data_IF_798508722025
#
_entry.id   IF_798508722025
#
_cell.length_a   1.000
_cell.length_b   1.000
_cell.length_c   1.000
_cell.angle_alpha   90.00
_cell.angle_beta   90.00
_cell.angle_gamma   90.00
#
_symmetry.space_group_name_H-M   'P 1'
#
loop_
_entity.id
_entity.type
_entity.pdbx_description
1 polymer ?
#
# COMPACT_ATOMS: atom_id res chain seq x y z
N UNK A 1 -32.10 -2.39 -1.56
CA UNK A 1 -32.63 -1.59 -2.19
C UNK A 1 -31.51 -0.36 -1.75
N UNK A 2 -31.80 -0.13 -0.31
CA UNK A 2 -31.08 0.92 0.18
C UNK A 2 -29.82 1.53 -0.15
N UNK A 3 -29.10 0.80 0.37
CA UNK A 3 -27.51 1.10 -0.17
C UNK A 3 -26.99 1.19 -1.68
N UNK A 4 -28.01 1.04 -2.68
CA UNK A 4 -27.73 1.31 -3.77
C UNK A 4 -27.47 2.62 -4.23
N UNK A 5 -28.89 3.60 -3.08
CA UNK A 5 -28.59 5.30 -3.02
C UNK A 5 -27.31 6.36 -2.99
N UNK A 6 -26.79 5.09 -1.46
CA UNK A 6 -25.75 5.67 -1.10
C UNK A 6 -24.30 6.30 -1.47
N UNK A 7 -23.78 5.46 -2.45
CA UNK A 7 -23.44 6.70 -3.87
C UNK A 7 -23.50 7.69 -4.32
N UNK A 8 -24.56 8.18 -4.45
CA UNK A 8 -25.45 8.46 -5.10
C UNK A 8 -25.28 10.41 -3.88
N UNK A 9 -25.82 9.67 -2.99
CA UNK A 9 -25.84 10.38 -1.70
C UNK A 9 -24.50 11.16 -1.17
N UNK A 10 -23.83 10.60 -0.98
CA UNK A 10 -22.17 10.53 -0.66
C UNK A 10 -21.75 11.95 -0.86
N UNK A 11 -22.06 12.69 -2.42
CA UNK A 11 -21.88 14.37 -2.72
C UNK A 11 -22.01 15.18 -1.91
N UNK A 12 -23.53 15.12 -1.99
CA UNK A 12 -24.45 15.63 -1.07
C UNK A 12 -24.63 15.74 0.57
N UNK A 13 -24.33 14.64 1.13
CA UNK A 13 -24.67 14.36 2.78
C UNK A 13 -23.01 13.43 2.62
N UNK A 14 -21.78 14.07 3.13
CA UNK A 14 -20.78 13.29 3.22
C UNK A 14 -20.36 12.64 4.76
N UNK A 15 -21.25 14.05 5.31
CA UNK A 15 -20.82 13.66 6.93
C UNK A 15 -21.79 13.16 7.16
N UNK A 16 -23.25 13.19 7.19
CA UNK A 16 -23.88 12.17 8.11
C UNK A 16 -23.70 10.59 7.51
N UNK A 17 -22.70 10.19 5.80
CA UNK A 17 -22.18 8.61 6.17
C UNK A 17 -20.94 8.77 6.42
N UNK A 18 -20.27 9.77 6.80
CA UNK A 18 -19.24 9.13 7.64
C UNK A 18 -19.72 8.68 8.98
N UNK A 19 -20.74 9.71 9.56
CA UNK A 19 -20.53 8.88 11.29
C UNK A 19 -21.69 7.44 11.03
N UNK A 20 -21.68 7.28 10.34
CA UNK A 20 -22.48 5.84 9.74
C UNK A 20 -21.57 5.07 9.49
N UNK A 21 -20.63 5.64 9.19
CA UNK A 21 -19.26 4.42 8.12
C UNK A 21 -18.87 3.32 8.80
N UNK A 22 -18.57 3.44 9.86
CA UNK A 22 -18.09 1.74 11.00
C UNK A 22 -19.23 0.84 10.76
N UNK A 23 -20.77 1.42 11.06
CA UNK A 23 -21.51 0.30 11.26
C UNK A 23 -21.89 -0.18 9.60
N UNK A 24 -22.28 0.48 8.79
CA UNK A 24 -22.12 0.26 7.35
C UNK A 24 -21.24 -0.52 7.11
N UNK A 25 -19.65 -0.26 7.37
CA UNK A 25 -18.67 -1.32 7.41
C UNK A 25 -18.53 -2.79 7.87
N UNK A 26 -18.98 -2.88 9.20
CA UNK A 26 -19.35 -4.18 9.47
C UNK A 26 -20.88 -4.28 8.91
N UNK A 27 -21.36 -4.15 8.52
CA UNK A 27 -22.49 -5.12 7.40
C UNK A 27 -21.72 -6.16 6.49
N UNK A 28 -21.03 -5.67 5.89
CA UNK A 28 -20.29 -6.19 4.64
C UNK A 28 -20.49 -7.38 4.42
N UNK A 29 -19.92 -8.51 5.98
CA UNK A 29 -20.74 -9.81 5.60
C UNK A 29 -21.47 -10.45 5.39
N UNK A 30 -22.96 -9.63 6.29
CA UNK A 30 -24.32 -9.66 6.43
C UNK A 30 -25.19 -9.55 5.28
N UNK A 31 -24.27 -8.81 4.09
CA UNK A 31 -25.04 -8.32 2.68
C UNK A 31 -24.53 -9.12 1.68
N UNK A 32 -25.77 -9.78 0.61
CA UNK A 32 -25.72 -10.19 -0.43
C UNK A 32 -24.94 -9.56 -1.38
N UNK A 33 -24.31 -10.30 -2.51
CA UNK A 33 -23.20 -9.82 -3.24
C UNK A 33 -23.75 -8.57 -4.10
N UNK A 34 -24.90 -8.23 -4.49
CA UNK A 34 -25.10 -6.86 -4.90
C UNK A 34 -25.41 -5.96 -4.18
N UNK A 35 -25.66 -5.76 -2.71
CA UNK A 35 -25.71 -4.83 -1.99
C UNK A 35 -23.89 -4.28 -1.44
N UNK A 36 -23.20 -5.75 -1.19
CA UNK A 36 -21.81 -5.67 -1.08
C UNK A 36 -20.90 -4.51 -2.20
N UNK A 37 -21.64 -4.95 -3.49
CA UNK A 37 -20.96 -4.16 -4.09
C UNK A 37 -21.26 -2.48 -4.34
N UNK A 38 -22.34 -2.33 -4.01
CA UNK A 38 -22.77 -1.26 -3.67
C UNK A 38 -22.02 -0.16 -2.33
N UNK A 39 -22.04 -1.18 -1.54
CA UNK A 39 -21.36 -0.62 -0.16
C UNK A 39 -19.58 -0.36 -0.38
N UNK A 40 -19.18 -1.22 -1.68
CA UNK A 40 -17.75 -1.46 -1.13
C UNK A 40 -17.49 0.04 -2.25
N UNK A 41 -18.72 0.14 -3.76
CA UNK A 41 -18.49 1.82 -4.53
C UNK A 41 -18.53 2.65 -3.17
N UNK A 42 -19.10 2.44 -2.46
CA UNK A 42 -19.49 3.78 -1.55
C UNK A 42 -17.96 4.37 -0.55
N UNK A 43 -17.58 2.86 -0.04
CA UNK A 43 -16.48 2.92 0.49
C UNK A 43 -14.91 3.42 -0.51
N UNK A 44 -15.00 3.38 -1.78
CA UNK A 44 -14.00 3.39 -2.60
C UNK A 44 -14.10 5.42 -2.60
N UNK A 45 -15.86 5.83 -2.76
CA UNK A 45 -15.61 6.95 -2.99
C UNK A 45 -15.43 8.11 -1.86
N UNK A 46 -15.22 7.19 -0.69
CA UNK A 46 -14.53 7.69 0.82
C UNK A 46 -13.39 7.73 0.85
N UNK A 47 -12.44 6.71 0.14
CA UNK A 47 -11.22 6.54 0.02
C UNK A 47 -10.86 7.58 -1.19
N UNK A 48 -11.27 7.83 -2.10
CA UNK A 48 -10.80 8.70 -3.20
C UNK A 48 -11.22 10.59 -2.27
N UNK A 49 -12.24 11.02 -1.79
CA UNK A 49 -12.62 12.23 -1.31
C UNK A 49 -11.94 12.42 0.07
N UNK A 50 -12.08 11.28 1.21
CA UNK A 50 -11.82 11.56 2.40
C UNK A 50 -11.66 10.73 3.33
N UNK A 51 -10.24 10.00 2.91
CA UNK A 51 -9.79 8.79 3.02
C UNK A 51 -9.17 8.76 4.42
N UNK A 52 -9.15 9.85 5.21
CA UNK A 52 -8.67 9.86 6.56
C UNK A 52 -9.68 9.05 7.05
N UNK A 53 -11.12 9.26 7.21
CA UNK A 53 -12.38 8.67 7.43
C UNK A 53 -12.27 7.06 7.75
N UNK A 54 -11.35 6.13 6.65
CA UNK A 54 -11.29 5.21 6.98
C UNK A 54 -10.14 4.49 7.85
N UNK A 55 -9.35 5.46 8.18
CA UNK A 55 -8.46 5.10 9.28
C UNK A 55 -8.37 4.39 10.19
N UNK A 56 -9.84 4.61 10.96
CA UNK A 56 -10.18 3.64 12.02
C UNK A 56 -11.05 2.55 11.81
N UNK A 57 -11.10 2.52 10.23
CA UNK A 57 -11.88 1.24 9.59
C UNK A 57 -10.99 -0.12 8.93
N UNK A 58 -9.72 0.68 8.81
CA UNK A 58 -8.53 -0.04 8.23
C UNK A 58 -8.36 -1.77 8.67
N UNK A 59 -8.30 -1.66 10.21
CA UNK A 59 -8.47 -3.75 10.54
C UNK A 59 -9.57 -4.63 9.97
N UNK A 60 -10.88 -3.96 10.13
CA UNK A 60 -11.95 -4.22 9.63
C UNK A 60 -11.85 -4.62 7.68
N UNK A 61 -11.35 -3.61 7.38
CA UNK A 61 -11.39 -3.40 5.39
C UNK A 61 -10.07 -5.13 5.36
N UNK A 62 -9.33 -4.75 6.20
CA UNK A 62 -8.02 -6.20 5.93
C UNK A 62 -8.57 -7.52 6.40
N UNK A 63 -9.69 -7.30 7.33
CA UNK A 63 -10.10 -8.59 7.59
C UNK A 63 -11.51 -9.43 6.42
N UNK A 64 -11.21 -8.19 5.31
CA UNK A 64 -12.16 -8.88 4.47
C UNK A 64 -11.93 -8.86 3.23
N UNK A 65 -9.86 -8.97 3.02
CA UNK A 65 -9.64 -9.34 2.19
C UNK A 65 -9.00 -10.91 1.76
N UNK A 66 -9.61 -11.47 2.64
CA UNK A 66 -9.98 -13.05 2.22
C UNK A 66 -10.64 -13.26 1.60
N UNK A 67 -11.88 -12.32 1.09
CA UNK A 67 -13.06 -12.65 0.54
C UNK A 67 -12.32 -12.29 -1.26
N UNK A 68 -12.65 -12.96 -2.18
CA UNK A 68 -11.98 -12.47 -3.46
C UNK A 68 -12.56 -11.90 -4.20
N UNK A 69 -13.99 -11.61 -3.70
CA UNK A 69 -14.69 -10.92 -4.73
C UNK A 69 -14.40 -8.95 -4.20
N UNK A 70 -13.68 -9.26 -3.41
CA UNK A 70 -13.74 -7.82 -2.61
C UNK A 70 -12.21 -7.29 -2.60
N UNK A 71 -10.79 -8.34 -3.12
CA UNK A 71 -9.98 -8.15 -2.77
C UNK A 71 -9.71 -6.92 -3.55
N UNK A 72 -10.01 -7.15 -4.71
CA UNK A 72 -8.97 -6.06 -5.75
C UNK A 72 -9.60 -4.59 -5.26
N UNK A 73 -10.60 -4.41 -5.09
CA UNK A 73 -11.30 -2.68 -4.44
C UNK A 73 -10.81 -2.65 -3.68
N UNK A 74 -10.74 -3.70 -2.39
CA UNK A 74 -10.30 -2.87 -0.87
C UNK A 74 -9.03 -2.78 -1.05
N UNK A 75 -8.02 -3.38 -1.63
CA UNK A 75 -6.99 -2.87 -1.77
C UNK A 75 -6.48 -1.60 -2.59
N UNK A 76 -7.37 -1.09 -3.55
CA UNK A 76 -7.69 0.26 -3.68
C UNK A 76 -7.74 0.79 -2.61
N UNK A 77 -8.75 0.92 -2.03
CA UNK A 77 -8.90 1.85 -1.12
C UNK A 77 -7.65 1.86 -0.01
N UNK A 78 -7.64 1.03 0.60
CA UNK A 78 -6.41 0.33 1.42
C UNK A 78 -5.10 1.74 1.32
N UNK A 79 -4.59 1.40 -0.56
CA UNK A 79 -3.81 2.11 -0.81
C UNK A 79 -3.95 3.84 -0.46
N UNK A 80 -5.11 4.19 -0.91
CA UNK A 80 -6.01 5.81 -0.68
C UNK A 80 -5.50 6.40 0.74
N UNK A 81 -5.84 5.67 1.29
CA UNK A 81 -6.04 5.51 2.82
C UNK A 81 -4.13 5.30 3.21
N UNK A 82 -3.58 4.62 3.11
CA UNK A 82 -2.27 4.62 3.23
C UNK A 82 -1.75 5.76 2.79
N UNK A 83 -1.92 6.57 1.79
CA UNK A 83 -1.38 7.99 1.19
C UNK A 83 -1.93 9.21 2.37
N UNK A 84 -2.65 8.97 2.76
CA UNK A 84 -3.63 10.09 3.71
C UNK A 84 -3.34 9.71 5.08
N UNK A 85 -2.80 8.55 5.86
CA UNK A 85 -2.28 8.02 6.93
C UNK A 85 -1.45 6.86 6.98
N UNK A 86 -0.60 7.16 6.56
CA UNK A 86 0.56 5.67 6.52
C UNK A 86 0.64 4.62 8.05
N UNK A 87 0.40 5.38 9.05
CA UNK A 87 0.71 4.92 10.41
C UNK A 87 -0.08 4.06 10.61
N UNK A 88 -1.80 3.82 9.83
CA UNK A 88 -2.54 3.09 10.22
C UNK A 88 -2.27 1.70 9.31
N UNK A 89 -1.11 1.61 8.52
CA UNK A 89 -0.99 0.23 7.79
C UNK A 89 0.27 0.03 8.25
N UNK A 90 0.70 0.51 9.23
CA UNK A 90 2.41 -0.75 9.55
C UNK A 90 1.54 -1.67 9.91
N UNK A 91 0.78 -2.14 11.12
CA UNK A 91 1.14 -3.56 11.69
C UNK A 91 0.26 -4.26 10.70
N UNK A 92 -0.30 -4.32 9.33
CA UNK A 92 -1.03 -4.72 8.22
C UNK A 92 0.15 -5.05 7.02
N UNK A 93 1.12 -4.62 6.68
CA UNK A 93 1.90 -4.78 6.05
C UNK A 93 2.00 -6.24 5.93
N UNK A 94 2.57 -7.03 6.77
CA UNK A 94 2.74 -8.35 7.05
C UNK A 94 1.58 -9.25 6.15
N UNK A 95 0.36 -9.24 6.29
CA UNK A 95 -0.81 -9.57 5.62
C UNK A 95 -1.02 -9.23 3.88
N UNK A 96 -0.34 -7.72 3.86
CA UNK A 96 -0.83 -7.41 2.42
C UNK A 96 0.35 -8.27 1.64
N UNK A 97 1.06 -8.21 2.06
CA UNK A 97 2.60 -9.17 1.48
C UNK A 97 1.99 -10.71 0.80
N UNK A 98 1.32 -11.29 2.03
CA UNK A 98 1.00 -12.35 1.70
C UNK A 98 -0.42 -12.45 0.73
N UNK A 99 -1.17 -11.51 0.74
CA UNK A 99 -2.41 -11.17 -0.24
C UNK A 99 -1.40 -11.15 -1.93
N UNK A 100 -0.70 -10.30 -1.70
CA UNK A 100 -0.16 -10.30 -3.13
C UNK A 100 1.13 -11.31 -3.48
N UNK A 101 1.22 -12.14 -2.65
CA UNK A 101 1.97 -12.96 -3.17
C UNK A 101 1.04 -14.37 -3.53
N UNK A 102 -0.06 -14.54 -2.55
CA UNK A 102 -1.38 -15.61 -3.13
C UNK A 102 -2.10 -14.60 -4.93
N UNK A 103 -1.39 -13.28 -4.98
CA UNK A 103 -2.73 -13.08 -6.06
C UNK A 103 -1.10 -11.60 -6.74
N UNK A 104 -0.38 -12.51 -7.83
CA UNK A 104 0.73 -11.42 -8.96
C UNK A 104 -0.24 -10.60 -8.55
N UNK A 105 -1.35 -10.17 -9.46
CA UNK A 105 -1.99 -9.23 -10.38
C UNK A 105 -2.16 -7.77 -9.08
N UNK A 106 -2.13 -7.91 -8.13
CA UNK A 106 -2.87 -6.79 -7.06
C UNK A 106 -1.11 -6.65 -6.28
N UNK A 107 0.19 -6.90 -6.57
CA UNK A 107 1.00 -6.68 -5.87
C UNK A 107 1.55 -5.04 -6.29
N UNK A 108 0.94 -4.46 -7.34
CA UNK A 108 1.08 -2.95 -7.76
C UNK A 108 0.07 -2.49 -6.29
N UNK A 109 -0.66 -2.83 -5.93
CA UNK A 109 -1.99 -2.03 -4.87
C UNK A 109 -0.42 -2.32 -3.66
N UNK A 110 -0.33 -3.38 -3.33
CA UNK A 110 0.97 -3.90 -2.22
C UNK A 110 2.29 -2.72 -1.94
N UNK A 111 2.74 -2.69 -3.33
CA UNK A 111 3.72 -2.13 -3.44
C UNK A 111 3.85 -0.51 -3.14
N UNK A 112 2.82 0.21 -3.85
CA UNK A 112 2.28 1.72 -2.70
C UNK A 112 1.85 1.53 -1.65
N UNK A 113 1.12 0.35 -1.11
CA UNK A 113 1.15 0.78 0.31
C UNK A 113 2.23 0.96 1.00
N UNK A 114 3.48 0.00 1.11
CA UNK A 114 4.90 -0.18 1.22
C UNK A 114 5.77 1.17 0.76
N UNK A 115 5.29 2.14 -0.12
CA UNK A 115 5.90 3.23 -0.46
C UNK A 115 5.04 4.63 0.30
N UNK A 116 3.96 4.35 0.21
CA UNK A 116 3.19 5.63 1.23
C UNK A 116 4.02 5.20 2.95
N UNK A 117 4.08 4.00 3.88
CA UNK A 117 4.07 3.74 4.99
C UNK A 117 5.95 3.97 4.93
N UNK A 118 6.31 3.48 3.92
CA UNK A 118 7.98 4.24 3.86
C UNK A 118 8.36 5.41 4.26
N UNK A 119 7.48 6.40 3.93
CA UNK A 119 7.26 7.93 4.18
C UNK A 119 7.91 8.01 5.35
N UNK A 120 7.10 7.35 6.67
CA UNK A 120 7.15 7.93 7.89
C UNK A 120 8.81 8.10 8.59
N UNK A 121 9.52 6.99 8.11
CA UNK A 121 10.52 7.26 8.77
C UNK A 121 11.84 6.70 8.00
N UNK A 122 13.32 6.53 8.42
CA UNK A 122 14.05 5.81 7.68
C UNK A 122 14.01 4.56 7.70
N UNK A 123 13.66 3.69 9.35
CA UNK A 123 13.61 2.69 9.46
C UNK A 123 12.34 1.67 8.51
N UNK A 124 11.05 2.61 8.71
CA UNK A 124 10.00 2.13 7.67
C UNK A 124 10.42 1.89 6.13
N UNK A 125 10.91 3.05 5.48
CA UNK A 125 11.48 3.10 4.60
C UNK A 125 12.19 1.65 3.84
N UNK A 126 13.48 1.60 5.06
CA UNK A 126 14.36 0.50 4.79
C UNK A 126 13.81 -0.65 5.01
N UNK A 127 12.64 -1.20 5.74
CA UNK A 127 11.90 -2.09 5.68
C UNK A 127 11.32 -2.55 4.44
N UNK A 128 10.05 -1.11 4.05
CA UNK A 128 9.73 -1.20 3.02
C UNK A 128 10.63 -1.48 1.52
N UNK A 129 11.61 -0.89 1.11
CA UNK A 129 13.01 -1.24 0.40
C UNK A 129 13.25 -2.75 0.03
N UNK A 130 13.39 -2.94 1.45
CA UNK A 130 13.66 -4.71 1.17
C UNK A 130 12.71 -5.37 0.33
N UNK A 131 11.52 -5.62 0.59
CA UNK A 131 10.36 -5.87 0.40
C UNK A 131 10.65 -5.93 -1.03
N UNK A 132 10.18 -4.18 -1.69
CA UNK A 132 10.18 -3.72 -2.88
C UNK A 132 10.91 -4.36 -4.20
N UNK A 133 12.51 -3.99 -3.22
CA UNK A 133 13.70 -4.84 -3.92
C UNK A 133 13.98 -6.27 -4.34
N UNK A 134 13.29 -6.96 -3.22
CA UNK A 134 12.89 -8.74 -3.63
C UNK A 134 12.06 -8.43 -4.34
N UNK A 135 11.01 -7.98 -4.85
CA UNK A 135 10.05 -8.54 -5.59
C UNK A 135 10.55 -7.85 -7.34
N UNK A 136 11.46 -6.94 -7.12
CA UNK A 136 11.98 -6.08 -8.18
C UNK A 136 12.72 -7.18 -8.89
N UNK A 137 13.56 -8.10 -8.70
CA UNK A 137 14.47 -9.14 -8.44
C UNK A 137 13.66 -10.01 -8.96
N UNK A 138 12.54 -10.72 -8.57
CA UNK A 138 12.12 -11.98 -8.60
C UNK A 138 10.19 -12.14 -9.50
N UNK A 139 10.40 -11.26 -10.45
CA UNK A 139 9.30 -10.90 -11.17
C UNK A 139 9.26 -10.57 -12.88
N UNK A 140 7.98 -11.01 -13.77
CA UNK A 140 7.51 -11.11 -14.32
C UNK A 140 7.13 -9.05 -14.76
N UNK A 141 7.58 -8.88 -15.80
CA UNK A 141 7.93 -7.33 -16.27
C UNK A 141 6.76 -6.38 -16.09
N UNK A 142 5.37 -6.88 -15.94
CA UNK A 142 4.07 -5.66 -15.56
C UNK A 142 3.90 -4.64 -14.75
N UNK A 143 4.72 -5.11 -13.78
CA UNK A 143 4.61 -4.26 -12.74
C UNK A 143 6.33 -3.59 -12.18
N UNK A 144 7.26 -3.84 -13.03
CA UNK A 144 8.78 -3.21 -12.53
C UNK A 144 8.58 -1.19 -12.34
N UNK A 145 7.91 -0.83 -13.17
CA UNK A 145 7.70 0.41 -13.58
C UNK A 145 6.88 1.12 -12.39
N UNK A 146 5.73 0.57 -11.46
CA UNK A 146 5.06 1.26 -10.56
C UNK A 146 6.58 0.45 -9.46
N UNK A 147 6.94 -0.63 -9.01
CA UNK A 147 8.02 -0.85 -8.43
C UNK A 147 9.45 0.10 -8.26
N UNK A 148 9.87 0.61 -9.34
CA UNK A 148 10.66 1.54 -9.29
C UNK A 148 10.56 3.11 -9.09
N UNK A 149 9.28 3.12 -9.43
CA UNK A 149 8.42 4.48 -8.98
C UNK A 149 8.17 4.70 -7.36
N UNK A 150 7.85 3.68 -6.83
CA UNK A 150 8.15 3.51 -5.20
C UNK A 150 9.51 3.68 -4.62
N UNK A 151 9.97 2.66 -4.71
CA UNK A 151 11.61 2.57 -4.30
C UNK A 151 12.16 4.00 -4.66
N UNK A 152 12.43 4.47 -5.85
CA UNK A 152 12.85 6.28 -6.17
C UNK A 152 12.48 6.79 -5.11
N UNK A 153 11.26 6.78 -5.39
CA UNK A 153 10.03 7.93 -4.37
C UNK A 153 11.23 7.89 -2.95
N UNK A 154 10.99 6.43 -2.23
CA UNK A 154 11.52 6.66 -1.06
C UNK A 154 13.49 6.77 -0.73
N UNK A 155 13.92 6.15 -2.18
CA UNK A 155 15.17 6.63 -1.71
C UNK A 155 15.74 8.56 -2.00
N UNK A 156 14.94 8.89 -3.13
CA UNK A 156 14.78 9.82 -3.09
C UNK A 156 14.58 11.09 -1.77
N UNK A 157 13.23 10.32 -1.05
CA UNK A 157 13.36 10.77 0.35
C UNK A 157 13.89 10.30 1.64
N UNK A 158 14.58 9.48 1.44
CA UNK A 158 15.65 8.63 2.42
C UNK A 158 16.98 8.28 1.68
N UNK A 159 18.01 9.40 1.18
CA UNK A 159 18.91 9.46 0.72
C UNK A 159 20.23 8.49 1.50
N UNK A 160 20.49 8.60 2.66
CA UNK A 160 20.85 8.01 3.39
C UNK A 160 21.38 6.78 3.16
N UNK A 161 19.71 5.85 2.84
CA UNK A 161 19.54 4.68 3.25
C UNK A 161 20.80 4.18 1.50
N UNK A 162 20.93 4.74 0.88
CA UNK A 162 21.51 4.14 -0.27
C UNK A 162 23.20 5.12 -0.18
N UNK A 163 23.56 5.77 0.50
CA UNK A 163 24.72 6.43 0.58
C UNK A 163 24.66 7.21 -0.94
N UNK A 164 25.44 8.36 -0.80
CA UNK A 164 26.06 9.36 -1.67
C UNK A 164 25.44 8.84 -3.37
N UNK A 165 25.98 7.43 -3.98
CA UNK A 165 25.73 7.47 -5.41
C UNK A 165 24.55 6.74 -5.51
N UNK A 166 23.38 7.03 -4.91
CA UNK A 166 22.04 6.16 -4.88
C UNK A 166 21.25 6.33 -6.56
N UNK A 167 21.16 7.49 -6.86
CA UNK A 167 20.97 8.46 -8.05
C UNK A 167 21.43 7.58 -9.53
N UNK A 168 22.84 6.80 -8.96
CA UNK A 168 23.29 6.77 -10.86
C UNK A 168 23.00 5.00 -10.37
N UNK A 169 22.23 4.55 -9.81
CA UNK A 169 22.41 2.96 -10.13
C UNK A 169 20.84 3.15 -10.78
N UNK A 170 20.16 3.49 -11.33
CA UNK A 170 18.66 4.04 -12.15
C UNK A 170 18.92 3.92 -14.00
N UNK A 171 20.35 4.30 -13.94
CA UNK A 171 21.43 4.87 -15.26
C UNK A 171 22.29 4.02 -15.30
N UNK A 172 23.02 3.12 -14.73
CA UNK A 172 23.79 2.10 -14.81
C UNK A 172 23.46 0.72 -14.90
N UNK A 173 22.40 0.60 -15.17
CA UNK A 173 21.94 -0.99 -15.39
C UNK A 173 20.77 -0.74 -16.13
N UNK A 174 20.49 -2.01 -17.34
CA UNK A 174 19.42 -2.10 -18.41
C UNK A 174 18.77 -3.14 -18.05
N UNK A 175 18.53 -3.99 -16.70
CA UNK A 175 18.58 -5.06 -15.96
C UNK A 175 17.94 -4.97 -14.69
N UNK A 176 16.36 -4.87 -14.63
CA UNK A 176 15.75 -5.19 -13.53
C UNK A 176 16.77 -5.87 -12.33
N UNK A 177 16.89 -6.90 -12.56
CA UNK A 177 17.27 -8.11 -11.49
C UNK A 177 19.04 -7.40 -11.29
N UNK A 178 19.43 -7.02 -12.48
CA UNK A 178 20.69 -5.93 -12.03
C UNK A 178 20.71 -4.93 -10.86
N UNK A 179 19.23 -3.90 -11.48
CA UNK A 179 19.47 -2.95 -10.27
C UNK A 179 18.91 -3.27 -9.03
N UNK A 180 17.91 -4.41 -9.16
CA UNK A 180 17.94 -5.18 -7.61
C UNK A 180 19.05 -5.59 -6.76
N UNK A 181 19.56 -6.65 -7.41
CA UNK A 181 21.03 -6.72 -6.57
C UNK A 181 22.05 -5.38 -6.74
N UNK A 182 21.81 -4.60 -7.07
CA UNK A 182 22.78 -3.46 -6.51
C UNK A 182 22.35 -2.61 -5.61
N UNK A 183 20.62 -2.49 -5.46
CA UNK A 183 20.07 -1.98 -4.21
C UNK A 183 20.04 -3.04 -3.27
N UNK A 184 19.55 -4.31 -3.08
CA UNK A 184 19.92 -4.93 -2.12
C UNK A 184 21.48 -4.76 -1.22
N UNK A 185 22.58 -4.92 -2.05
CA UNK A 185 23.38 -4.83 -1.48
C UNK A 185 24.25 -3.07 -0.89
N UNK A 186 23.07 -2.26 -1.23
CA UNK A 186 23.69 -0.73 -0.53
C UNK A 186 22.79 -1.02 0.64
N UNK A 187 21.12 -1.45 0.50
CA UNK A 187 20.64 -1.62 1.63
C UNK A 187 21.45 -2.07 2.67
N UNK A 188 21.77 -3.92 2.42
CA UNK A 188 22.92 -4.44 3.94
C UNK A 188 23.68 -3.86 4.11
N UNK A 189 24.82 -3.20 3.23
CA UNK A 189 26.16 -2.18 3.73
C UNK A 189 25.67 -0.82 4.63
N UNK A 190 23.99 -0.51 4.72
CA UNK A 190 23.54 1.03 5.44
C UNK A 190 23.76 0.48 6.89
N UNK A 191 22.97 -1.18 6.54
CA UNK A 191 22.38 -1.45 8.22
C UNK A 191 24.28 -2.04 9.42
N UNK A 192 24.85 -2.60 8.56
CA UNK A 192 25.71 -2.95 8.94
C UNK A 192 26.92 -1.42 9.26
N UNK A 193 26.63 -0.31 8.79
CA UNK A 193 27.35 1.09 9.08
C UNK A 193 26.85 1.36 10.39
N UNK A 194 25.44 1.26 10.03
CA UNK A 194 24.02 2.17 11.15
C UNK A 194 24.61 1.03 12.40
N UNK A 195 24.97 -0.02 12.48
CA UNK A 195 25.22 -1.32 13.71
C UNK A 195 26.62 -0.64 13.97
N UNK A 196 27.50 -0.11 13.46
CA UNK A 196 29.12 0.07 13.49
C UNK A 196 29.10 1.59 14.36
N UNK A 197 28.30 2.65 14.25
CA UNK A 197 28.04 4.30 14.59
C UNK A 197 26.99 4.13 16.10
N UNK A 198 26.37 3.34 16.11
CA UNK A 198 25.68 3.12 17.02
C UNK A 198 26.79 2.19 18.64
N UNK A 199 27.55 2.50 18.47
CA UNK A 199 28.25 1.99 19.79
C UNK A 199 29.30 2.93 19.81
#
# INVERSE_FOLDING_TARGET
MLLRVLPSVYPRQPDTIHCHLGDLTTMMTQLESPEQQHLIRLIQMVAEQHPLMLSPQVPLLVGYLSDKSLTESLLGVLVDVSKASPSSLVSFLPVLRTVGHQCPALLGHVAKTHGAVGIISETHAHSSLVYLVSLLGSMEHSFHHTLLLEIRALTDRHPSLLGGCGKDIYRMSNSFTAIARLLGRRLEESVVMRCRLGK
#
